data_IF_196295440771
#
_entry.id   IF_196295440771
#
_cell.length_a   1.000
_cell.length_b   1.000
_cell.length_c   1.000
_cell.angle_alpha   90.00
_cell.angle_beta   90.00
_cell.angle_gamma   90.00
#
_symmetry.space_group_name_H-M   'P 1'
#
loop_
_entity.id
_entity.type
_entity.pdbx_description
1 polymer ?
#
# COMPACT_ATOMS: atom_id res chain seq x y z
N UNK A 1 -31.50 9.49 1.23
CA UNK A 1 -30.80 9.83 0.19
C UNK A 1 -29.48 8.95 0.18
N UNK A 2 -29.35 8.34 -1.11
CA UNK A 2 -28.11 7.71 -0.78
C UNK A 2 -26.74 8.57 -0.84
N UNK A 3 -25.78 8.11 0.40
CA UNK A 3 -25.00 9.10 0.30
C UNK A 3 -23.90 9.05 -0.46
N UNK A 4 -24.00 10.01 -1.09
CA UNK A 4 -23.20 10.40 -2.43
C UNK A 4 -21.77 10.01 -2.69
N UNK A 5 -21.39 8.53 -2.15
CA UNK A 5 -20.24 7.99 -2.12
C UNK A 5 -19.81 7.27 -3.08
N UNK A 6 -18.66 6.71 -3.51
CA UNK A 6 -17.92 5.33 -4.42
C UNK A 6 -17.66 4.60 -3.91
N UNK A 7 -18.41 3.03 -4.06
CA UNK A 7 -17.79 1.46 -3.48
C UNK A 7 -17.07 1.16 -4.58
N UNK A 8 -16.29 0.27 -3.96
CA UNK A 8 -15.04 -0.88 -4.75
C UNK A 8 -15.90 -2.44 -4.63
N UNK A 9 -15.99 -2.69 -5.69
CA UNK A 9 -16.04 -4.45 -5.81
C UNK A 9 -15.04 -4.71 -6.54
N UNK A 10 -14.65 -5.80 -5.74
CA UNK A 10 -13.41 -6.62 -6.06
C UNK A 10 -14.00 -8.00 -6.32
N UNK A 11 -13.65 -8.75 -7.87
CA UNK A 11 -14.04 -9.88 -8.16
C UNK A 11 -13.17 -10.88 -8.23
N UNK A 12 -12.87 -11.96 -7.65
CA UNK A 12 -12.25 -12.95 -7.36
C UNK A 12 -12.14 -13.82 -6.52
N UNK A 13 -11.64 -15.34 -6.94
CA UNK A 13 -12.26 -16.45 -5.75
C UNK A 13 -10.74 -16.57 -4.99
N UNK A 14 -9.83 -15.70 -5.20
CA UNK A 14 -8.25 -16.37 -5.01
C UNK A 14 -8.47 -15.20 -4.06
N UNK A 15 -8.73 -13.88 -4.05
CA UNK A 15 -8.93 -12.71 -3.07
C UNK A 15 -9.80 -13.51 -1.83
N UNK A 16 -10.37 -13.93 -1.75
CA UNK A 16 -11.92 -14.66 -0.54
C UNK A 16 -11.07 -15.82 -0.25
N UNK A 17 -10.08 -16.65 -0.87
CA UNK A 17 -9.35 -17.75 -0.18
C UNK A 17 -7.90 -17.37 0.48
N UNK A 18 -7.35 -15.62 0.13
CA UNK A 18 -6.54 -15.11 0.94
C UNK A 18 -5.13 -15.35 0.37
N UNK A 19 -5.48 -16.01 -0.90
CA UNK A 19 -4.16 -16.74 -1.97
C UNK A 19 -3.29 -15.48 -2.10
N UNK A 20 -3.62 -14.07 -2.79
CA UNK A 20 -3.38 -12.52 -2.85
C UNK A 20 -4.21 -11.60 -2.13
N UNK A 21 -2.66 -10.68 -1.69
CA UNK A 21 -3.64 -9.40 -1.56
C UNK A 21 -4.31 -8.61 -1.92
N UNK A 22 -5.34 -7.64 -1.90
CA UNK A 22 -6.29 -6.76 -2.08
C UNK A 22 -5.95 -5.72 -2.58
N UNK A 23 -4.23 -6.00 -3.12
CA UNK A 23 -3.93 -4.30 -3.67
C UNK A 23 -4.59 -3.30 -4.93
N UNK A 24 -5.48 -3.71 -5.64
CA UNK A 24 -5.96 -2.99 -6.18
C UNK A 24 -7.28 -2.31 -5.75
N UNK A 25 -8.01 -2.82 -4.91
CA UNK A 25 -8.93 -2.02 -4.02
C UNK A 25 -8.05 -0.86 -3.42
N UNK A 26 -6.98 -1.11 -2.31
CA UNK A 26 -6.04 -0.51 -1.68
C UNK A 26 -5.77 1.03 -2.63
N UNK A 27 -5.31 0.60 -3.60
CA UNK A 27 -4.68 1.50 -4.37
C UNK A 27 -5.70 2.47 -5.07
N UNK A 28 -7.03 1.76 -5.39
CA UNK A 28 -7.99 2.83 -5.70
C UNK A 28 -8.21 3.31 -4.71
N UNK A 29 -8.82 3.23 -3.56
CA UNK A 29 -8.87 4.00 -2.11
C UNK A 29 -8.27 4.72 -1.98
N UNK A 30 -6.71 4.85 -2.50
CA UNK A 30 -6.10 5.99 -2.05
C UNK A 30 -5.80 6.86 -3.21
N UNK A 31 -6.33 6.45 -4.27
CA UNK A 31 -6.72 7.62 -5.71
C UNK A 31 -8.24 7.84 -5.79
N UNK A 32 -8.67 7.54 -5.12
CA UNK A 32 -10.55 8.64 -4.41
C UNK A 32 -10.36 9.08 -3.58
N UNK A 33 -9.62 8.85 -2.41
CA UNK A 33 -9.01 10.44 -1.24
C UNK A 33 -8.51 11.26 -2.02
N UNK A 34 -7.36 11.36 -2.84
CA UNK A 34 -6.72 12.02 -3.45
C UNK A 34 -7.70 12.96 -4.48
N UNK A 35 -9.10 12.31 -4.55
CA UNK A 35 -9.90 13.27 -5.81
C UNK A 35 -11.17 13.37 -4.76
N UNK A 36 -10.94 13.40 -3.34
CA UNK A 36 -11.97 14.33 -2.57
C UNK A 36 -13.32 13.44 -2.54
N UNK A 37 -13.34 12.16 -3.14
CA UNK A 37 -14.54 11.02 -3.38
C UNK A 37 -14.63 10.40 -1.73
N UNK A 38 -15.55 10.79 -1.24
CA UNK A 38 -16.11 9.72 -0.53
C UNK A 38 -16.24 8.14 -0.87
N UNK A 39 -15.46 7.35 -0.08
CA UNK A 39 -15.09 5.97 -0.20
C UNK A 39 -15.41 5.02 1.03
N UNK A 40 -16.35 4.86 1.53
CA UNK A 40 -17.13 4.23 2.93
C UNK A 40 -17.03 2.50 2.36
N UNK A 41 -17.01 1.91 1.37
CA UNK A 41 -17.31 0.13 1.46
C UNK A 41 -16.07 -0.18 0.53
N UNK A 42 -15.92 -1.45 0.42
CA UNK A 42 -15.61 -2.46 -0.09
C UNK A 42 -15.84 -3.59 -0.06
N UNK A 43 -16.42 -4.39 -1.03
CA UNK A 43 -16.90 -5.51 -1.20
C UNK A 43 -15.82 -6.45 -2.02
N UNK A 44 -15.97 -7.52 -1.44
CA UNK A 44 -14.93 -8.51 -2.18
C UNK A 44 -16.00 -10.16 -2.81
N UNK A 45 -16.08 -10.47 -4.01
CA UNK A 45 -17.44 -11.52 -4.20
C UNK A 45 -16.43 -12.27 -4.96
N UNK A 46 -16.48 -13.46 -4.94
CA UNK A 46 -15.88 -14.72 -5.75
C UNK A 46 -16.06 -15.07 -7.17
N UNK A 47 -16.03 -15.57 -7.82
CA UNK A 47 -16.46 -15.71 -9.55
C UNK A 47 -17.70 -16.51 -9.40
N UNK A 48 -18.84 -15.74 -9.10
CA UNK A 48 -20.25 -16.18 -9.07
C UNK A 48 -20.96 -15.18 -9.87
N UNK A 49 -22.15 -15.86 -10.84
CA UNK A 49 -22.72 -14.20 -11.66
C UNK A 49 -24.02 -14.26 -10.15
N UNK A 50 -24.91 -14.93 -9.75
CA UNK A 50 -25.63 -14.73 -8.60
C UNK A 50 -25.42 -13.45 -7.63
N UNK A 51 -24.29 -13.73 -7.05
CA UNK A 51 -23.09 -13.00 -6.16
C UNK A 51 -23.00 -11.56 -6.39
N UNK A 52 -22.11 -11.72 -7.26
CA UNK A 52 -21.74 -10.71 -8.35
C UNK A 52 -22.88 -9.39 -8.55
N UNK A 53 -24.28 -10.15 -9.78
CA UNK A 53 -24.94 -9.57 -9.40
C UNK A 53 -25.94 -8.59 -8.29
N UNK A 54 -25.81 -9.36 -7.31
CA UNK A 54 -27.18 -9.05 -5.87
C UNK A 54 -25.98 -8.15 -5.45
N UNK A 55 -24.56 -8.09 -5.38
CA UNK A 55 -24.01 -7.18 -4.75
C UNK A 55 -23.98 -5.61 -5.51
N UNK A 56 -23.57 -6.17 -7.02
CA UNK A 56 -23.67 -4.52 -7.76
C UNK A 56 -25.45 -3.98 -7.23
N UNK A 57 -26.36 -4.87 -7.50
CA UNK A 57 -27.77 -4.11 -7.48
C UNK A 57 -28.01 -3.35 -5.92
N UNK A 58 -27.21 -4.37 -5.08
CA UNK A 58 -27.42 -3.29 -3.40
C UNK A 58 -26.42 -2.03 -3.47
N UNK A 59 -25.61 -2.63 -4.44
CA UNK A 59 -24.70 -1.32 -4.20
C UNK A 59 -25.20 -0.22 -4.88
N UNK A 60 -26.23 -0.05 -6.00
CA UNK A 60 -27.17 1.24 -6.63
C UNK A 60 -27.99 1.67 -5.62
N UNK A 61 -28.37 1.04 -4.64
CA UNK A 61 -29.29 1.83 -3.47
C UNK A 61 -28.17 2.25 -2.71
N UNK A 62 -27.33 2.80 -2.44
CA UNK A 62 -25.77 3.22 -1.67
C UNK A 62 -25.35 3.85 -2.63
N UNK A 63 -24.31 3.57 -3.48
CA UNK A 63 -23.65 5.15 -3.90
C UNK A 63 -24.05 5.54 -5.30
N UNK A 64 -23.16 6.25 -5.68
CA UNK A 64 -23.37 6.93 -6.75
C UNK A 64 -22.55 6.29 -8.28
N UNK A 65 -21.27 5.53 -7.39
CA UNK A 65 -20.25 4.96 -8.46
C UNK A 65 -20.04 3.88 -7.79
N UNK A 66 -19.80 2.71 -8.65
CA UNK A 66 -19.98 1.32 -8.27
C UNK A 66 -17.87 1.09 -9.21
N UNK A 67 -17.02 0.86 -8.45
CA UNK A 67 -15.69 0.76 -9.32
C UNK A 67 -15.97 -0.83 -8.96
N UNK A 68 -15.50 -1.53 -10.32
CA UNK A 68 -15.34 -3.31 -10.18
C UNK A 68 -13.89 -3.45 -10.42
N UNK A 69 -13.37 -4.47 -9.90
CA UNK A 69 -11.79 -5.20 -10.77
C UNK A 69 -11.95 -6.22 -10.58
N UNK A 70 -11.77 -6.97 -11.59
CA UNK A 70 -11.30 -8.65 -11.68
C UNK A 70 -12.48 -9.35 -12.62
N UNK A 71 -12.55 -10.34 -13.20
CA UNK A 71 -13.04 -10.96 -14.20
C UNK A 71 -13.69 -10.55 -15.53
N UNK A 72 -12.86 -9.75 -16.09
CA UNK A 72 -13.07 -9.39 -17.70
C UNK A 72 -12.07 -10.09 -18.38
N UNK A 73 -11.56 -11.27 -17.81
CA UNK A 73 -10.67 -11.87 -18.87
C UNK A 73 -11.73 -13.12 -19.92
N UNK A 74 -11.03 -13.86 -20.78
CA UNK A 74 -11.17 -14.96 -21.60
C UNK A 74 -12.07 -16.37 -21.16
N UNK A 75 -11.98 -16.26 -19.40
CA UNK A 75 -11.99 -17.67 -19.07
C UNK A 75 -13.65 -17.97 -18.63
N UNK A 76 -14.09 -18.93 -18.55
CA UNK A 76 -15.07 -19.44 -18.16
C UNK A 76 -15.55 -18.76 -17.29
N UNK A 77 -14.99 -18.42 -16.02
CA UNK A 77 -14.83 -17.59 -14.62
C UNK A 77 -14.63 -16.22 -14.92
N UNK A 78 -14.55 -15.80 -15.68
CA UNK A 78 -15.01 -13.66 -15.82
C UNK A 78 -15.77 -13.86 -16.38
N UNK A 79 -16.49 -13.48 -15.36
CA UNK A 79 -18.26 -13.11 -15.32
C UNK A 79 -18.44 -12.10 -15.21
N UNK A 80 -17.58 -10.81 -14.72
CA UNK A 80 -18.30 -9.29 -13.75
C UNK A 80 -18.93 -8.76 -15.62
N UNK A 81 -18.85 -8.96 -16.15
CA UNK A 81 -19.35 -7.87 -17.62
C UNK A 81 -21.20 -8.59 -17.76
N UNK A 82 -21.43 -10.03 -17.87
CA UNK A 82 -22.57 -10.75 -18.02
C UNK A 82 -23.07 -10.40 -16.92
N UNK A 83 -22.60 -10.44 -15.34
CA UNK A 83 -23.22 -10.33 -14.32
C UNK A 83 -23.56 -9.14 -13.80
N UNK A 84 -23.15 -7.57 -14.48
CA UNK A 84 -23.55 -6.47 -14.42
C UNK A 84 -24.75 -6.10 -15.06
N UNK A 85 -24.81 -6.95 -16.70
CA UNK A 85 -25.75 -6.75 -17.60
C UNK A 85 -26.85 -7.33 -17.14
N UNK A 86 -26.86 -8.85 -16.62
CA UNK A 86 -27.92 -9.58 -15.96
C UNK A 86 -28.42 -8.78 -14.34
N UNK A 87 -27.46 -7.86 -14.08
CA UNK A 87 -28.19 -7.47 -12.55
C UNK A 87 -28.62 -6.40 -12.67
N UNK A 88 -28.97 -5.67 -14.07
CA UNK A 88 -29.95 -4.86 -14.64
C UNK A 88 -31.12 -4.93 -15.75
N UNK A 89 -31.04 -5.97 -15.98
CA UNK A 89 -31.90 -6.72 -16.79
C UNK A 89 -31.53 -5.96 -18.51
N UNK A 90 -29.90 -5.55 -18.78
CA UNK A 90 -29.97 -4.85 -19.88
C UNK A 90 -29.29 -6.37 -20.85
N UNK A 91 -29.50 -6.20 -22.06
CA UNK A 91 -28.86 -7.06 -23.09
C UNK A 91 -27.40 -6.32 -23.53
N UNK A 92 -26.51 -7.69 -23.89
CA UNK A 92 -25.07 -7.50 -24.24
C UNK A 92 -25.05 -7.09 -25.80
N UNK A 93 -24.54 -6.48 -26.21
CA UNK A 93 -24.37 -5.93 -27.48
C UNK A 93 -22.69 -6.16 -28.10
N UNK A 94 -22.20 -6.98 -29.18
CA UNK A 94 -20.91 -7.07 -29.43
C UNK A 94 -20.51 -5.60 -29.77
N UNK A 95 -19.45 -5.44 -30.08
CA UNK A 95 -18.61 -4.46 -30.36
C UNK A 95 -17.29 -4.83 -31.41
N UNK A 96 -18.08 -4.74 -32.60
CA UNK A 96 -17.00 -5.19 -33.57
C UNK A 96 -15.68 -5.12 -33.22
N UNK A 97 -15.35 -3.63 -33.16
CA UNK A 97 -14.27 -2.30 -33.21
C UNK A 97 -13.63 -2.74 -32.16
N UNK A 98 -14.21 -3.42 -31.42
CA UNK A 98 -13.23 -3.89 -30.02
C UNK A 98 -12.33 -5.17 -30.47
N UNK A 99 -13.32 -5.96 -30.87
CA UNK A 99 -12.87 -7.39 -31.39
C UNK A 99 -11.67 -7.45 -32.08
N UNK A 100 -11.50 -6.26 -33.35
CA UNK A 100 -10.36 -6.20 -33.98
C UNK A 100 -9.63 -5.85 -33.12
N UNK A 101 -9.93 -4.50 -32.15
CA UNK A 101 -9.06 -4.33 -31.52
C UNK A 101 -8.28 -5.65 -30.85
N UNK A 102 -8.58 -6.26 -30.13
CA UNK A 102 -8.35 -7.18 -29.19
C UNK A 102 -7.52 -8.17 -29.76
N UNK A 103 -7.57 -8.40 -30.91
CA UNK A 103 -7.17 -9.95 -31.71
C UNK A 103 -5.66 -8.84 -32.30
N UNK A 104 -5.90 -7.76 -33.00
CA UNK A 104 -4.87 -7.24 -33.22
C UNK A 104 -3.45 -6.74 -31.81
N UNK A 105 -4.02 -6.46 -30.50
CA UNK A 105 -3.46 -6.85 -29.51
C UNK A 105 -2.87 -7.87 -29.48
N UNK A 106 -3.54 -8.92 -29.11
CA UNK A 106 -2.89 -10.53 -29.09
C UNK A 106 -1.78 -10.88 -30.31
N UNK A 107 -2.38 -11.04 -31.29
CA UNK A 107 -1.13 -11.30 -32.45
C UNK A 107 -0.02 -10.54 -32.47
N UNK A 108 0.17 -9.00 -31.81
CA UNK A 108 1.50 -7.92 -32.16
C UNK A 108 2.15 -8.91 -30.86
N UNK A 109 1.63 -9.67 -30.14
CA UNK A 109 1.96 -10.12 -28.94
C UNK A 109 2.65 -11.52 -29.09
N UNK A 110 2.08 -12.10 -30.02
CA UNK A 110 2.64 -13.37 -31.18
C UNK A 110 1.49 -14.29 -30.30
N UNK A 111 0.93 -14.34 -29.18
CA UNK A 111 -0.09 -15.25 -29.07
C UNK A 111 -1.79 -15.91 -30.26
N UNK A 112 -1.77 -17.57 -30.13
CA UNK A 112 -3.11 -17.33 -30.75
C UNK A 112 -4.41 -16.58 -30.20
N UNK A 113 -4.80 -16.43 -31.11
CA UNK A 113 -6.45 -15.60 -31.12
C UNK A 113 -7.41 -16.48 -30.60
N UNK A 114 -8.24 -16.74 -28.88
CA UNK A 114 -8.96 -18.09 -29.14
C UNK A 114 -9.91 -17.28 -29.25
N UNK A 115 -11.30 -18.30 -29.70
CA UNK A 115 -12.32 -18.14 -30.07
C UNK A 115 -12.62 -17.28 -29.03
N UNK A 116 -12.92 -17.89 -27.41
CA UNK A 116 -13.41 -17.12 -26.12
C UNK A 116 -12.85 -15.77 -25.62
N UNK A 117 -11.82 -15.39 -26.51
CA UNK A 117 -11.67 -13.63 -26.49
C UNK A 117 -12.29 -12.99 -26.98
N UNK A 118 -13.17 -13.29 -27.78
CA UNK A 118 -14.40 -12.59 -28.74
C UNK A 118 -15.30 -12.26 -27.34
N UNK A 119 -16.01 -12.43 -26.34
CA UNK A 119 -16.71 -12.37 -25.34
C UNK A 119 -16.04 -10.97 -24.67
N UNK A 120 -14.73 -10.84 -24.79
CA UNK A 120 -14.50 -9.47 -23.81
C UNK A 120 -14.81 -8.10 -24.71
N UNK A 121 -15.18 -8.13 -26.08
CA UNK A 121 -16.32 -7.38 -27.28
C UNK A 121 -17.51 -7.32 -26.81
N UNK A 122 -18.02 -7.81 -26.23
CA UNK A 122 -19.44 -8.12 -25.40
C UNK A 122 -20.11 -6.44 -24.14
N UNK A 123 -20.28 -5.80 -24.63
CA UNK A 123 -21.02 -4.44 -23.91
C UNK A 123 -22.29 -4.76 -23.04
N UNK A 124 -22.72 -4.41 -21.90
CA UNK A 124 -24.34 -4.21 -21.89
C UNK A 124 -24.41 -2.76 -22.67
N UNK A 125 -25.62 -2.63 -23.22
CA UNK A 125 -26.09 -1.59 -24.12
C UNK A 125 -26.00 -0.38 -23.33
N UNK A 126 -25.70 0.69 -24.32
CA UNK A 126 -25.87 2.18 -23.21
C UNK A 126 -24.14 2.22 -22.89
N UNK A 127 -23.70 1.19 -23.12
CA UNK A 127 -22.12 1.37 -21.96
C UNK A 127 -20.61 2.06 -22.72
N UNK A 128 -20.13 3.14 -22.89
CA UNK A 128 -18.92 3.25 -23.03
C UNK A 128 -17.53 2.64 -22.57
N UNK A 129 -16.79 2.43 -24.04
CA UNK A 129 -15.94 1.60 -23.89
C UNK A 129 -14.44 2.40 -22.42
N UNK A 130 -13.86 1.89 -21.89
CA UNK A 130 -12.89 2.18 -21.22
C UNK A 130 -11.60 1.48 -21.57
N UNK A 131 -11.10 2.72 -22.42
CA UNK A 131 -9.44 1.52 -23.12
C UNK A 131 -8.76 1.18 -22.30
N UNK A 132 -8.58 -0.32 -22.26
CA UNK A 132 -7.15 -0.79 -21.73
C UNK A 132 -5.83 -0.89 -22.70
N UNK A 133 -5.01 0.60 -22.14
CA UNK A 133 -3.82 0.52 -23.67
C UNK A 133 -2.44 -0.67 -23.04
N UNK A 134 -2.89 -1.61 -22.06
CA UNK A 134 -1.52 -2.31 -21.83
C UNK A 134 -2.14 -4.35 -21.63
N UNK A 135 -3.41 -4.34 -22.16
CA UNK A 135 -4.21 -5.27 -21.70
C UNK A 135 -5.19 -5.82 -23.42
N UNK A 136 -5.69 -6.70 -23.16
CA UNK A 136 -7.34 -7.35 -24.21
C UNK A 136 -8.10 -6.60 -23.33
N UNK A 137 -8.60 -6.66 -22.22
CA UNK A 137 -9.93 -7.12 -21.85
C UNK A 137 -9.65 -5.44 -21.63
N UNK A 138 -10.90 -4.39 -22.69
CA UNK A 138 -11.24 -3.55 -22.35
C UNK A 138 -12.31 -3.14 -20.93
N UNK A 139 -12.28 -2.00 -20.20
CA UNK A 139 -13.58 -2.02 -19.30
C UNK A 139 -14.63 -1.19 -19.80
N UNK A 140 -15.80 -0.78 -19.21
CA UNK A 140 -16.36 0.02 -19.27
C UNK A 140 -16.99 1.31 -18.49
N UNK A 141 -17.68 2.36 -18.95
CA UNK A 141 -18.57 3.29 -17.91
C UNK A 141 -19.60 3.20 -18.45
N UNK A 142 -20.93 2.76 -17.52
CA UNK A 142 -21.91 2.53 -17.85
C UNK A 142 -23.01 2.95 -16.57
N UNK A 143 -23.96 3.65 -17.21
CA UNK A 143 -24.85 3.69 -16.29
C UNK A 143 -26.19 3.37 -16.26
N UNK A 144 -26.89 2.17 -15.75
CA UNK A 144 -27.35 1.53 -15.86
C UNK A 144 -28.94 2.29 -15.23
N UNK A 145 -28.75 2.99 -14.23
CA UNK A 145 -30.11 3.58 -13.80
C UNK A 145 -29.28 5.28 -13.69
N UNK A 146 -30.74 5.93 -13.51
CA UNK A 146 -30.35 7.85 -13.20
C UNK A 146 -29.23 7.54 -12.07
N UNK A 147 -28.36 8.59 -11.63
CA UNK A 147 -27.69 8.75 -10.87
C UNK A 147 -26.77 7.18 -10.00
N UNK A 148 -26.56 6.15 -11.19
CA UNK A 148 -25.70 5.50 -10.64
C UNK A 148 -24.67 5.06 -12.16
N UNK A 149 -23.27 5.02 -11.51
CA UNK A 149 -22.80 4.55 -12.27
C UNK A 149 -21.81 3.35 -12.45
N UNK A 150 -21.30 2.64 -13.10
CA UNK A 150 -20.18 1.21 -12.88
C UNK A 150 -19.44 1.59 -13.76
N UNK A 151 -17.97 1.95 -13.21
CA UNK A 151 -16.34 1.71 -13.66
C UNK A 151 -16.24 0.34 -13.77
N UNK A 152 -15.71 -0.53 -14.63
CA UNK A 152 -15.22 -1.99 -14.53
C UNK A 152 -13.79 -1.84 -15.29
N UNK A 153 -12.68 -2.52 -14.53
CA UNK A 153 -11.14 -3.07 -14.09
C UNK A 153 -10.95 -3.84 -14.37
N UNK A 154 -9.90 -3.94 -15.56
CA UNK A 154 -8.89 -6.28 -15.08
C UNK A 154 -8.81 -6.21 -13.63
N UNK A 155 -8.31 -7.16 -13.15
CA UNK A 155 -7.61 -7.97 -12.14
C UNK A 155 -6.38 -7.53 -12.27
N UNK A 156 -5.61 -7.12 -13.28
CA UNK A 156 -4.26 -7.00 -13.35
C UNK A 156 -4.15 -5.79 -12.90
N UNK A 157 -2.97 -5.30 -11.99
CA UNK A 157 -2.87 -3.86 -11.37
C UNK A 157 -2.35 -3.22 -12.26
N UNK A 158 -0.97 -3.21 -13.36
CA UNK A 158 -0.52 -2.56 -14.48
C UNK A 158 -1.70 -2.17 -14.82
N UNK A 159 -2.64 -3.40 -15.89
CA UNK A 159 -3.68 -2.64 -16.30
C UNK A 159 -4.34 -1.79 -15.88
N UNK A 160 -5.51 -2.42 -14.78
CA UNK A 160 -5.87 -1.45 -13.81
C UNK A 160 -5.24 -0.04 -13.48
N UNK A 161 -4.90 0.24 -13.34
CA UNK A 161 -3.79 1.46 -13.10
C UNK A 161 -3.71 2.28 -13.87
N UNK A 162 -3.37 2.12 -15.26
CA UNK A 162 -3.24 2.66 -16.45
C UNK A 162 -4.51 2.72 -16.83
N UNK A 163 -5.38 1.78 -17.14
CA UNK A 163 -7.00 2.73 -17.33
C UNK A 163 -7.45 3.54 -16.11
N UNK A 164 -7.32 3.48 -15.28
CA UNK A 164 -7.65 4.38 -14.37
C UNK A 164 -7.45 5.71 -14.60
N UNK A 165 -6.02 6.00 -14.26
CA UNK A 165 -5.37 7.34 -14.76
C UNK A 165 -5.38 7.67 -16.29
N UNK A 166 -5.85 7.41 -17.19
CA UNK A 166 -5.71 7.39 -18.61
C UNK A 166 -7.41 7.92 -18.49
N UNK A 167 -8.18 7.22 -18.48
CA UNK A 167 -9.48 7.37 -18.54
C UNK A 167 -10.41 7.77 -17.08
N UNK A 168 -10.49 6.49 -16.01
CA UNK A 168 -11.29 6.88 -15.25
C UNK A 168 -11.31 8.10 -14.27
N UNK A 169 -9.83 8.20 -14.37
CA UNK A 169 -9.24 9.61 -12.98
C UNK A 169 -10.36 10.94 -13.65
N UNK A 170 -10.06 11.11 -14.56
CA UNK A 170 -11.03 12.66 -15.47
C UNK A 170 -12.16 12.07 -15.56
N UNK A 171 -12.60 10.95 -15.63
CA UNK A 171 -14.26 10.93 -15.87
C UNK A 171 -14.90 11.22 -14.41
N UNK A 172 -14.15 10.85 -13.20
CA UNK A 172 -14.44 10.33 -11.69
C UNK A 172 -14.05 12.21 -11.21
N UNK A 173 -13.54 12.83 -11.58
CA UNK A 173 -12.99 14.77 -11.32
C UNK A 173 -14.59 15.13 -11.83
N UNK A 174 -14.68 14.75 -13.05
CA UNK A 174 -15.87 15.64 -13.94
C UNK A 174 -17.36 14.89 -13.17
N UNK A 175 -18.03 14.00 -12.73
CA UNK A 175 -18.85 13.65 -12.60
C UNK A 175 -18.87 12.53 -11.37
N UNK A 176 -17.99 12.50 -10.13
CA UNK A 176 -17.63 11.61 -9.35
C UNK A 176 -18.36 12.61 -8.21
N UNK A 177 -18.88 13.71 -8.12
CA UNK A 177 -19.30 14.60 -7.04
C UNK A 177 -18.02 14.59 -5.51
N UNK A 178 -17.33 14.89 -6.29
CA UNK A 178 -16.17 15.82 -5.03
C UNK A 178 -16.55 16.94 -4.29
N UNK A 179 -16.63 16.54 -3.30
CA UNK A 179 -17.41 17.84 -2.01
C UNK A 179 -15.93 18.30 -1.22
N UNK A 180 -14.81 18.15 -2.19
CA UNK A 180 -13.54 18.72 -1.37
C UNK A 180 -12.52 17.66 -1.47
N UNK A 181 -10.90 18.16 -1.33
CA UNK A 181 -9.95 17.80 -1.68
C UNK A 181 -9.24 17.27 -0.05
N UNK A 182 -9.11 15.96 -0.24
CA UNK A 182 -8.22 15.58 0.90
C UNK A 182 -7.04 15.45 0.61
N UNK A 183 -6.59 15.97 1.68
CA UNK A 183 -4.76 15.58 2.06
C UNK A 183 -4.30 14.96 3.32
N UNK A 184 -3.71 14.25 3.04
CA UNK A 184 -3.39 13.01 4.16
C UNK A 184 -1.58 13.20 4.57
N UNK A 185 -1.24 13.55 5.30
CA UNK A 185 0.43 13.43 6.16
C UNK A 185 0.26 12.17 7.39
N UNK A 186 1.41 11.34 7.04
CA UNK A 186 1.73 10.48 8.04
C UNK A 186 2.83 10.83 9.12
N UNK A 187 2.74 10.82 10.39
CA UNK A 187 3.51 10.75 11.28
C UNK A 187 4.28 9.68 11.56
N UNK A 188 5.57 9.27 11.88
CA UNK A 188 5.95 7.86 12.67
C UNK A 188 6.46 7.98 13.88
N UNK A 189 6.27 7.09 14.43
CA UNK A 189 6.58 7.22 16.04
C UNK A 189 7.46 5.76 16.26
N UNK A 190 8.66 6.12 17.02
CA UNK A 190 9.77 5.07 17.98
C UNK A 190 9.98 5.29 19.36
N UNK A 191 9.82 4.12 19.95
CA UNK A 191 9.99 4.03 21.03
C UNK A 191 8.64 4.11 22.02
N UNK A 192 7.50 4.52 21.40
CA UNK A 192 6.37 4.75 22.36
C UNK A 192 5.43 3.68 22.13
N UNK A 193 4.80 2.83 23.16
CA UNK A 193 3.32 2.08 22.55
C UNK A 193 2.22 3.33 22.49
N UNK A 194 1.16 2.61 21.19
CA UNK A 194 0.05 2.73 20.72
C UNK A 194 -0.91 3.73 21.40
N UNK A 195 -1.41 3.29 22.88
CA UNK A 195 -2.05 3.51 24.07
C UNK A 195 -1.15 4.62 24.36
N UNK A 196 -0.22 4.35 24.66
CA UNK A 196 0.34 5.71 25.53
C UNK A 196 0.67 7.12 24.53
N UNK A 197 0.86 6.90 22.89
CA UNK A 197 0.82 7.44 22.21
C UNK A 197 -0.73 8.66 22.14
N UNK A 198 -1.97 7.91 22.07
CA UNK A 198 -2.94 8.20 21.66
C UNK A 198 -3.27 8.73 23.07
N UNK A 199 -2.87 8.52 24.48
CA UNK A 199 -3.77 9.41 25.86
C UNK A 199 -2.29 11.15 25.60
N UNK A 200 -1.41 11.08 25.20
CA UNK A 200 -0.32 12.22 25.16
C UNK A 200 -1.44 13.17 23.97
N UNK A 201 -2.21 12.51 22.76
CA UNK A 201 -2.65 13.39 22.23
C UNK A 201 -4.15 13.21 22.19
N UNK A 202 -4.95 12.58 23.04
CA UNK A 202 -5.99 12.73 22.98
C UNK A 202 -7.27 13.37 22.93
N UNK A 203 -7.04 14.89 22.79
CA UNK A 203 -7.70 15.56 22.50
C UNK A 203 -7.43 15.89 20.75
N UNK A 204 -6.67 15.84 20.19
CA UNK A 204 -6.55 15.91 18.76
C UNK A 204 -7.22 14.86 17.86
N UNK A 205 -7.26 13.68 18.75
CA UNK A 205 -7.87 12.34 18.39
C UNK A 205 -9.70 12.82 18.06
N UNK A 206 -10.34 13.42 18.67
CA UNK A 206 -11.32 13.85 19.04
C UNK A 206 -11.96 15.05 17.52
N UNK A 207 -11.08 15.32 16.52
CA UNK A 207 -11.33 16.06 15.79
C UNK A 207 -11.82 16.29 14.48
N UNK A 208 -12.54 16.90 13.76
CA UNK A 208 -13.55 15.99 12.67
C UNK A 208 -12.65 16.60 11.61
N UNK A 209 -12.09 17.81 11.55
CA UNK A 209 -11.40 18.03 10.00
C UNK A 209 -10.31 19.50 10.58
N UNK A 210 -9.19 18.96 10.82
CA UNK A 210 -8.54 17.75 10.37
C UNK A 210 -8.93 16.14 11.03
N UNK A 211 -9.15 15.24 10.66
CA UNK A 211 -9.04 14.19 11.15
C UNK A 211 -7.90 13.75 11.64
N UNK A 212 -7.30 12.78 13.19
CA UNK A 212 -6.19 12.35 13.36
C UNK A 212 -6.76 10.68 13.73
N UNK A 213 -5.88 9.84 13.47
CA UNK A 213 -6.03 8.57 13.17
C UNK A 213 -4.55 7.65 13.71
N UNK A 214 -4.97 6.74 14.85
CA UNK A 214 -3.64 5.82 15.32
C UNK A 214 -3.77 4.73 14.05
N UNK A 215 -2.43 4.04 13.98
CA UNK A 215 -2.15 3.25 13.23
C UNK A 215 -0.82 2.89 14.37
N UNK A 216 -0.94 0.91 14.51
CA UNK A 216 0.12 0.84 15.07
C UNK A 216 0.36 -0.67 13.98
N UNK A 217 1.74 -0.61 13.59
CA UNK A 217 2.58 -2.11 13.01
C UNK A 217 3.48 -2.55 13.97
N UNK A 218 3.87 -3.75 13.63
CA UNK A 218 5.27 -4.38 13.81
C UNK A 218 6.15 -3.12 14.50
N UNK A 219 7.05 -2.97 15.80
CA UNK A 219 7.76 -1.47 15.94
C UNK A 219 7.57 -0.12 15.56
N UNK A 220 6.07 0.29 14.97
CA UNK A 220 6.40 1.45 14.18
C UNK A 220 4.65 2.27 14.62
N UNK A 221 4.81 2.98 15.20
CA UNK A 221 3.13 3.72 15.66
C UNK A 221 3.27 4.89 14.44
N UNK A 222 1.91 4.99 14.21
CA UNK A 222 1.72 6.14 13.25
C UNK A 222 0.19 6.78 13.58
N UNK A 223 0.56 8.20 13.22
CA UNK A 223 -0.88 9.10 13.40
C UNK A 223 -0.80 9.34 12.09
N UNK A 224 -1.91 9.20 11.46
CA UNK A 224 -2.67 9.54 9.82
C UNK A 224 -3.27 10.96 10.46
N UNK A 225 -2.84 11.77 9.79
CA UNK A 225 -3.96 13.42 9.92
C UNK A 225 -4.40 13.70 8.73
N UNK A 226 -5.66 13.67 8.54
CA UNK A 226 -6.23 14.42 6.99
C UNK A 226 -7.13 14.96 7.34
N UNK A 227 -7.21 15.77 6.53
CA UNK A 227 -7.92 17.43 6.12
C UNK A 227 -9.00 17.10 4.92
N UNK A 228 -9.50 17.98 4.62
CA UNK A 228 -10.77 18.18 3.55
C UNK A 228 -10.73 19.46 3.63
N UNK A 229 -10.62 20.15 2.22
CA UNK A 229 -10.42 21.27 1.88
C UNK A 229 -10.82 21.81 0.38
N UNK A 230 -11.49 23.14 -0.10
CA UNK A 230 -11.86 23.65 -1.51
C UNK A 230 -10.53 23.34 -2.42
N UNK A 231 -9.32 23.04 -1.79
CA UNK A 231 -8.20 22.76 -2.63
C UNK A 231 -7.51 22.15 -1.97
N UNK A 232 -6.07 21.97 -2.52
CA UNK A 232 -4.95 21.20 -1.66
C UNK A 232 -4.21 21.95 -0.73
N UNK A 233 -4.14 23.19 -0.98
CA UNK A 233 -3.11 24.24 -0.23
C UNK A 233 -4.37 24.66 1.11
N UNK A 234 -5.47 24.75 0.64
CA UNK A 234 -6.65 24.68 1.70
C UNK A 234 -6.94 23.98 2.95
N UNK A 235 -6.03 22.43 2.19
CA UNK A 235 -6.96 21.38 3.15
C UNK A 235 -5.29 20.90 3.61
N UNK A 236 -4.35 21.64 3.40
CA UNK A 236 -3.00 21.49 4.30
C UNK A 236 -2.72 22.30 4.29
N UNK A 237 -3.10 23.63 4.73
CA UNK A 237 -3.31 24.78 5.39
C UNK A 237 -4.04 24.38 7.11
N UNK A 238 -5.11 23.36 6.96
CA UNK A 238 -5.52 22.62 7.67
C UNK A 238 -4.27 21.76 8.88
N UNK A 239 -3.85 21.19 8.01
CA UNK A 239 -3.10 20.16 8.63
C UNK A 239 -1.75 20.65 9.75
N UNK A 240 -1.29 21.64 9.33
CA UNK A 240 -0.33 22.22 9.64
C UNK A 240 -0.02 22.91 11.26
N UNK A 241 -1.50 23.34 12.15
CA UNK A 241 -0.91 23.84 12.86
C UNK A 241 -0.94 22.60 14.08
N UNK A 242 -2.45 21.17 13.22
CA UNK A 242 -2.10 19.94 13.94
C UNK A 242 -1.22 18.82 14.23
N UNK A 243 0.07 18.96 12.89
CA UNK A 243 0.57 18.45 12.71
C UNK A 243 1.58 19.50 13.67
N UNK A 244 2.20 20.57 13.55
CA UNK A 244 3.21 21.11 14.78
C UNK A 244 2.96 20.74 16.25
N UNK A 245 1.51 20.92 16.68
CA UNK A 245 1.24 20.75 17.90
C UNK A 245 1.59 18.97 18.44
N UNK A 246 1.44 18.09 17.52
CA UNK A 246 1.76 16.61 17.40
C UNK A 246 3.28 16.64 17.63
N UNK A 247 3.74 17.16 16.73
CA UNK A 247 5.64 17.62 17.22
C UNK A 247 5.85 17.96 18.42
N UNK A 248 5.30 18.95 18.62
CA UNK A 248 5.88 19.46 19.77
C UNK A 248 5.24 18.66 21.18
N UNK A 249 4.14 17.62 21.30
CA UNK A 249 3.68 16.90 22.17
C UNK A 249 5.04 15.36 22.34
N UNK A 250 5.19 15.02 21.13
CA UNK A 250 5.56 13.84 20.87
C UNK A 250 7.01 13.79 20.22
N UNK A 251 7.94 14.80 20.74
CA UNK A 251 9.36 15.44 19.84
C UNK A 251 10.20 14.23 20.43
N UNK A 252 10.09 13.35 20.95
CA UNK A 252 11.11 12.30 21.50
C UNK A 252 10.91 11.02 20.72
N UNK A 253 9.73 10.96 20.19
CA UNK A 253 9.77 9.76 19.50
C UNK A 253 8.83 9.96 18.03
N UNK A 254 8.71 10.77 17.81
CA UNK A 254 8.33 11.30 15.99
C UNK A 254 9.68 11.43 15.52
N UNK A 255 9.66 10.59 14.20
CA UNK A 255 10.87 10.57 13.90
C UNK A 255 11.22 10.76 12.38
N UNK A 256 9.95 10.59 11.97
CA UNK A 256 9.59 10.89 10.19
C UNK A 256 8.16 10.63 10.11
N UNK A 257 8.15 11.11 8.55
CA UNK A 257 7.05 10.92 7.57
C UNK A 257 6.57 9.70 6.71
N UNK A 258 5.81 10.21 6.15
CA UNK A 258 5.56 8.90 5.11
C UNK A 258 6.33 8.14 4.45
N UNK A 259 7.16 8.76 4.19
CA UNK A 259 8.60 8.36 3.24
C UNK A 259 9.66 7.76 3.86
N UNK A 260 10.10 8.13 5.65
CA UNK A 260 10.66 7.67 6.00
C UNK A 260 10.84 6.65 6.73
N UNK A 261 12.04 6.21 6.58
CA UNK A 261 11.98 4.47 7.97
C UNK A 261 13.28 5.08 8.95
N UNK A 262 13.32 4.44 9.82
CA UNK A 262 14.42 4.35 10.89
C UNK A 262 15.85 4.34 9.75
N UNK A 263 15.86 3.69 9.45
CA UNK A 263 17.40 3.30 8.44
C UNK A 263 17.36 4.86 8.15
N UNK A 264 16.41 5.35 6.93
CA UNK A 264 16.29 6.47 6.29
C UNK A 264 17.01 8.19 6.84
N UNK A 265 16.25 8.05 8.15
CA UNK A 265 16.72 8.97 8.70
C UNK A 265 18.24 8.74 9.88
N UNK A 266 18.23 7.54 10.02
CA UNK A 266 19.46 7.48 10.96
C UNK A 266 20.73 7.67 9.93
N UNK A 267 20.70 7.12 8.20
CA UNK A 267 21.88 7.19 7.35
C UNK A 267 22.16 8.90 7.17
N UNK A 268 20.76 9.68 7.32
CA UNK A 268 20.40 11.20 7.21
C UNK A 268 21.23 11.90 8.10
N UNK A 269 21.27 11.35 8.82
CA UNK A 269 21.68 12.02 10.53
C UNK A 269 23.30 11.95 10.54
N UNK A 270 23.72 10.50 10.38
CA UNK A 270 24.97 10.37 10.03
C UNK A 270 25.62 11.04 8.99
N UNK A 271 25.28 11.60 7.85
CA UNK A 271 25.40 12.28 6.52
C UNK A 271 25.58 13.67 7.11
N UNK A 272 24.70 13.95 7.65
CA UNK A 272 24.77 15.41 8.43
C UNK A 272 26.34 16.03 9.43
N UNK A 273 25.94 14.97 10.18
CA UNK A 273 27.42 14.64 11.28
C UNK A 273 28.63 14.54 10.56
N UNK A 274 28.60 13.92 9.31
CA UNK A 274 30.13 13.91 8.61
C UNK A 274 30.70 11.91 9.64
N UNK A 275 29.92 11.13 9.94
CA UNK A 275 30.33 9.82 10.53
C UNK A 275 29.49 8.95 9.91
N UNK A 276 30.54 7.94 10.31
CA UNK A 276 30.02 6.44 9.24
C UNK A 276 29.60 5.44 10.47
N UNK A 277 28.98 4.80 10.10
CA UNK A 277 28.42 3.59 10.66
C UNK A 277 28.64 2.19 9.60
N UNK A 278 28.96 1.38 10.46
CA UNK A 278 29.34 -0.51 10.84
C UNK A 278 28.32 -1.30 11.75
N UNK A 279 27.83 -2.29 11.38
CA UNK A 279 26.65 -2.94 12.22
C UNK A 279 27.32 -4.78 12.56
N UNK A 280 27.41 -4.85 13.55
CA UNK A 280 27.62 -6.57 14.31
C UNK A 280 26.37 -6.98 14.22
N UNK A 281 25.97 -8.44 13.43
CA UNK A 281 24.55 -8.97 13.66
C UNK A 281 25.10 -10.57 13.83
N UNK A 282 24.19 -11.24 14.47
CA UNK A 282 23.84 -12.62 15.32
C UNK A 282 22.63 -12.91 14.23
N UNK A 283 21.45 -13.11 15.25
CA UNK A 283 20.16 -13.66 15.10
C UNK A 283 19.44 -12.86 13.73
N UNK A 284 19.70 -12.07 13.40
CA UNK A 284 19.08 -11.14 12.78
C UNK A 284 19.88 -11.30 11.23
N UNK A 285 20.65 -12.28 11.28
CA UNK A 285 21.08 -12.93 9.73
C UNK A 285 21.46 -11.32 8.79
N UNK A 286 21.68 -10.17 9.06
CA UNK A 286 21.88 -9.70 7.86
C UNK A 286 20.50 -8.57 7.88
N UNK A 287 19.84 -8.82 8.73
CA UNK A 287 18.43 -8.13 8.41
C UNK A 287 18.83 -6.49 8.32
N UNK A 288 19.23 -6.32 9.94
CA UNK A 288 19.69 -4.94 9.87
C UNK A 288 21.29 -3.92 8.56
N UNK A 289 21.65 -4.70 7.85
CA UNK A 289 22.76 -4.58 7.09
C UNK A 289 21.50 -4.04 5.79
N UNK A 290 20.79 -5.20 5.63
CA UNK A 290 19.83 -4.70 4.34
C UNK A 290 19.12 -3.72 5.05
N UNK A 291 18.25 -3.51 5.66
CA UNK A 291 17.18 -2.04 5.87
C UNK A 291 18.43 -0.88 5.69
N UNK A 292 19.32 -0.58 6.25
CA UNK A 292 20.29 -0.07 6.06
C UNK A 292 20.05 0.10 4.39
N UNK A 293 21.18 -0.95 3.40
CA UNK A 293 21.36 -0.64 1.91
C UNK A 293 20.30 -0.69 0.82
N UNK A 294 19.07 -0.88 1.65
CA UNK A 294 17.72 -0.46 1.03
C UNK A 294 17.63 0.53 0.67
N UNK A 295 18.45 1.88 1.61
CA UNK A 295 17.80 3.22 1.30
C UNK A 295 19.31 3.82 0.25
N UNK A 296 18.96 4.38 -0.59
CA UNK A 296 19.52 5.08 -1.97
C UNK A 296 20.71 5.81 -1.20
N UNK A 297 22.13 5.13 -1.95
CA UNK A 297 23.24 6.51 -0.97
C UNK A 297 23.19 5.95 0.30
N UNK A 298 23.21 4.77 0.95
CA UNK A 298 23.44 4.25 1.87
C UNK A 298 25.16 4.33 2.63
N UNK A 299 26.04 3.65 1.21
CA UNK A 299 27.34 3.88 0.92
C UNK A 299 28.19 4.88 1.32
N UNK A 300 27.60 6.04 1.04
CA UNK A 300 28.46 7.30 1.75
C UNK A 300 28.31 7.71 3.25
N UNK A 301 27.73 6.79 4.00
CA UNK A 301 28.08 6.54 5.66
C UNK A 301 28.23 5.35 5.83
N UNK A 302 27.28 4.32 5.52
CA UNK A 302 27.11 2.99 5.84
C UNK A 302 28.66 1.88 5.15
N UNK A 303 29.71 1.82 6.35
CA UNK A 303 30.57 1.05 5.62
C UNK A 303 30.84 -0.62 5.65
N UNK A 304 29.58 -0.69 6.23
CA UNK A 304 29.33 -2.14 6.26
C UNK A 304 28.84 -2.72 7.49
N UNK A 305 28.92 -4.71 7.25
CA UNK A 305 28.62 -5.17 8.68
C UNK A 305 29.11 -6.32 8.44
N UNK A 306 29.28 -7.25 9.58
CA UNK A 306 29.78 -8.47 10.01
C UNK A 306 28.49 -9.27 10.54
N UNK A 307 28.18 -10.28 9.87
CA UNK A 307 27.12 -11.43 10.36
C UNK A 307 27.68 -12.41 10.95
N UNK A 308 28.17 -12.39 12.67
CA UNK A 308 28.77 -13.62 13.23
C UNK A 308 27.55 -14.50 14.06
N UNK A 309 27.59 -15.62 13.42
CA UNK A 309 26.01 -16.24 13.80
C UNK A 309 27.08 -16.99 14.56
N UNK A 310 27.95 -18.01 14.53
CA UNK A 310 28.55 -18.63 15.47
C UNK A 310 29.81 -18.07 16.45
N UNK A 311 29.85 -18.69 17.31
CA UNK A 311 30.75 -18.54 18.65
C UNK A 311 31.95 -18.59 17.79
N UNK A 312 32.20 -19.26 16.79
CA UNK A 312 33.97 -19.10 15.88
C UNK A 312 34.13 -17.86 15.15
N UNK A 313 33.30 -17.49 14.61
CA UNK A 313 32.87 -16.34 13.65
C UNK A 313 32.74 -14.97 14.45
N UNK A 314 31.95 -15.10 15.66
CA UNK A 314 32.51 -14.03 16.89
C UNK A 314 34.27 -13.96 17.53
N UNK A 315 34.45 -14.93 17.68
CA UNK A 315 36.13 -14.71 18.07
C UNK A 315 37.03 -14.48 16.58
N UNK A 316 36.75 -15.21 15.28
CA UNK A 316 37.60 -14.92 14.34
C UNK A 316 37.57 -13.52 13.76
N UNK A 317 36.54 -12.81 13.46
CA UNK A 317 36.23 -11.85 12.38
C UNK A 317 35.59 -10.43 13.89
N UNK A 318 35.34 -10.76 15.28
CA UNK A 318 35.39 -9.42 15.93
C UNK A 318 35.78 -9.74 16.89
N UNK A 319 37.00 -10.40 17.19
CA UNK A 319 38.16 -10.70 18.18
C UNK A 319 37.61 -10.49 19.52
N UNK A 320 35.91 -11.28 19.69
CA UNK A 320 35.14 -11.27 21.36
C UNK A 320 36.10 -12.69 21.76
N UNK A 321 36.25 -12.21 23.15
CA UNK A 321 37.40 -13.35 23.72
C UNK A 321 36.58 -14.26 24.44
N UNK A 322 37.72 -16.02 23.73
CA UNK A 322 36.75 -17.27 24.64
C UNK A 322 35.82 -17.45 25.81
N UNK A 323 36.58 -16.54 26.59
CA UNK A 323 36.46 -16.71 28.59
C UNK A 323 35.05 -15.61 28.11
N UNK A 324 34.87 -14.40 27.55
CA UNK A 324 33.66 -13.82 27.80
C UNK A 324 32.02 -14.57 27.05
N UNK A 325 32.15 -15.39 25.94
CA UNK A 325 31.45 -16.05 25.48
C UNK A 325 31.50 -17.57 26.85
N UNK A 326 32.38 -18.14 27.33
CA UNK A 326 31.99 -19.27 28.13
C UNK A 326 31.16 -18.40 29.71
N UNK A 327 31.89 -17.78 30.18
CA UNK A 327 31.16 -17.21 31.35
C UNK A 327 29.89 -16.33 31.09
N UNK A 328 29.41 -15.91 29.62
CA UNK A 328 28.17 -14.98 29.87
C UNK A 328 27.31 -15.46 28.84
N UNK A 329 27.59 -16.39 28.01
CA UNK A 329 27.06 -17.32 26.66
C UNK A 329 26.83 -15.91 25.40
N UNK A 330 26.64 -16.90 24.34
CA UNK A 330 26.59 -16.03 23.26
C UNK A 330 25.99 -14.78 23.05
N UNK A 331 24.59 -15.11 24.06
CA UNK A 331 23.54 -13.97 23.93
C UNK A 331 23.67 -13.31 25.33
N UNK A 332 24.30 -12.17 25.29
CA UNK A 332 24.31 -11.13 26.53
C UNK A 332 25.11 -9.96 26.18
N UNK A 333 25.18 -8.71 27.25
CA UNK A 333 25.02 -7.77 26.71
C UNK A 333 26.97 -7.28 26.90
N UNK A 334 27.70 -8.22 27.63
CA UNK A 334 28.95 -8.45 27.16
C UNK A 334 29.28 -8.69 25.75
N UNK A 335 29.00 -9.82 25.20
CA UNK A 335 29.55 -10.35 24.04
C UNK A 335 29.23 -9.77 23.02
N UNK A 336 27.98 -8.99 22.91
CA UNK A 336 27.29 -7.92 21.96
C UNK A 336 28.16 -6.92 22.00
N UNK A 337 28.74 -5.95 23.16
CA UNK A 337 29.23 -4.93 23.36
C UNK A 337 30.67 -5.09 22.71
N UNK A 338 31.28 -6.65 23.06
CA UNK A 338 32.66 -6.45 22.43
C UNK A 338 32.47 -7.27 20.73
N UNK A 339 31.40 -7.66 20.63
CA UNK A 339 30.75 -7.69 19.01
C UNK A 339 30.82 -6.21 18.28
N UNK A 340 30.57 -5.28 18.88
CA UNK A 340 30.21 -4.01 18.60
C UNK A 340 31.78 -3.28 17.91
N UNK A 341 32.65 -3.27 19.34
CA UNK A 341 33.61 -3.01 19.41
C UNK A 341 34.50 -3.73 18.32
N UNK A 342 34.30 -4.72 18.45
CA UNK A 342 35.28 -5.77 17.02
C UNK A 342 34.60 -5.05 15.73
N UNK A 343 33.61 -4.92 15.20
CA UNK A 343 33.54 -4.64 13.49
C UNK A 343 33.87 -3.27 14.01
N UNK A 344 33.61 -2.27 14.96
CA UNK A 344 34.00 -1.01 14.71
C UNK A 344 35.67 -0.56 14.33
N UNK A 345 36.11 -1.34 15.41
CA UNK A 345 37.64 -1.05 15.37
C UNK A 345 38.19 -1.37 13.08
N UNK A 346 37.56 -2.76 12.78
CA UNK A 346 38.10 -3.75 11.83
C UNK A 346 37.50 -2.86 10.72
N UNK A 347 36.44 -1.72 10.96
CA UNK A 347 35.98 -0.87 9.66
C UNK A 347 36.13 0.19 9.74
N UNK A 348 37.20 0.87 10.59
CA UNK A 348 37.51 2.26 11.28
C UNK A 348 35.87 3.07 11.18
N UNK A 349 34.83 3.00 11.72
CA UNK A 349 33.86 3.65 11.59
C UNK A 349 33.60 4.50 13.15
N UNK A 350 32.66 5.66 13.08
CA UNK A 350 32.72 6.18 13.79
C UNK A 350 31.64 5.51 15.20
N UNK A 351 30.68 5.30 14.26
CA UNK A 351 29.09 4.95 15.09
C UNK A 351 28.99 3.03 14.47
N UNK A 352 28.78 2.25 15.74
CA UNK A 352 28.15 0.79 15.97
C UNK A 352 26.55 0.93 16.10
N UNK A 353 26.17 -0.09 15.49
CA UNK A 353 25.15 -0.54 15.64
C UNK A 353 25.20 -2.24 15.99
N UNK A 354 24.36 -2.55 16.72
CA UNK A 354 23.96 -4.61 16.85
C UNK A 354 22.87 -4.77 17.23
N UNK A 355 22.76 -6.14 16.88
CA UNK A 355 21.32 -6.09 17.10
C UNK A 355 21.67 -7.35 18.53
N UNK A 356 20.83 -7.27 19.28
CA UNK A 356 20.72 -7.76 20.31
C UNK A 356 19.39 -8.59 20.81
N UNK A 357 19.10 -9.59 20.13
CA UNK A 357 17.77 -10.01 19.88
C UNK A 357 17.67 -11.44 21.02
N UNK A 358 16.99 -12.19 22.01
CA UNK A 358 16.67 -13.43 22.27
C UNK A 358 15.58 -13.70 21.11
N UNK A 359 16.32 -15.37 21.03
CA UNK A 359 15.39 -16.14 20.00
C UNK A 359 13.89 -16.32 19.30
N UNK A 360 13.49 -15.64 20.41
CA UNK A 360 11.46 -15.31 20.53
C UNK A 360 11.07 -14.19 20.05
N UNK A 361 12.61 -13.37 20.01
CA UNK A 361 12.19 -11.67 19.54
C UNK A 361 11.69 -11.65 18.25
N UNK A 362 12.61 -12.74 17.24
CA UNK A 362 12.67 -12.72 15.80
C UNK A 362 11.91 -13.06 15.24
N UNK A 363 10.38 -13.63 15.41
CA UNK A 363 9.24 -13.41 14.75
C UNK A 363 8.75 -12.82 15.70
N UNK A 364 8.06 -11.80 14.25
CA UNK A 364 6.52 -11.36 14.36
C UNK A 364 5.38 -12.56 14.52
N UNK A 365 4.83 -12.29 15.56
CA UNK A 365 3.17 -13.59 16.08
C UNK A 365 2.26 -12.40 15.07
#
# INVERSE_FOLDING_TARGET
>A
MAEAGVEILCVGTELLLGDILNGNARWIAERLAGLGLPHYRQTVVGDNHQRLAAAAREASGRCRVLITTGGLGPTPDDLTTESLAAAFETPLEEHPELWEEIQAKLSAGGRAVAPSNRRQAFLPRGAAVLPNPLGSAPGMIWSPLPDFTILTFPGVPSEMRAMFEATAEPWLRRHGGATGVFVSRLLRFSGIGESNLAEQVADLLEGVNPTVAPYASLGDVKLRLTACGSSAESAAALLDPVEAELRRRTAQHCYGTTDDSLASVVLALLQRSGQTLSVAESCTGGGLGAALTAVPGSSAVFAGGVIAYSNAVKQQLLDVPASLLERHGAVSDPVVEAMAAGVQQRLGTDSVSYTHLRAHETYPH
#
